data_IF_499052409846
#
_entry.id   IF_499052409846
#
_cell.length_a   1.000
_cell.length_b   1.000
_cell.length_c   1.000
_cell.angle_alpha   90.00
_cell.angle_beta   90.00
_cell.angle_gamma   90.00
#
_symmetry.space_group_name_H-M   'P 1'
#
loop_
_entity.id
_entity.type
_entity.pdbx_description
1 polymer ?
#
# COMPACT_ATOMS: atom_id res chain seq x y z
N UNK A 1 9.21 -11.87 12.73
CA UNK A 1 10.53 -11.15 12.87
C UNK A 1 11.54 -12.75 13.45
N UNK A 2 11.69 -12.57 14.66
CA UNK A 2 12.67 -13.68 15.08
C UNK A 2 13.07 -14.94 14.51
N UNK A 3 11.95 -15.69 14.26
CA UNK A 3 12.12 -16.83 13.39
C UNK A 3 12.52 -17.00 12.41
N UNK A 4 12.54 -15.51 11.21
CA UNK A 4 13.23 -15.21 9.72
C UNK A 4 14.46 -14.57 10.11
N UNK A 5 14.99 -13.97 11.04
CA UNK A 5 15.94 -13.14 11.35
C UNK A 5 16.88 -14.42 11.78
N UNK A 6 16.67 -15.60 12.33
CA UNK A 6 17.28 -16.80 13.40
C UNK A 6 18.06 -17.64 11.64
N UNK A 7 17.52 -17.25 10.70
CA UNK A 7 18.23 -17.92 9.53
C UNK A 7 19.38 -17.49 8.90
N UNK A 8 19.60 -16.08 9.43
CA UNK A 8 20.97 -15.55 9.14
C UNK A 8 22.21 -16.05 9.49
N UNK A 9 23.25 -16.36 9.04
CA UNK A 9 24.58 -16.59 9.69
C UNK A 9 24.76 -15.29 11.00
N UNK A 10 25.61 -15.14 12.02
CA UNK A 10 25.95 -14.11 12.50
C UNK A 10 26.74 -13.00 11.31
N UNK A 11 25.88 -12.14 11.35
CA UNK A 11 26.83 -10.89 10.69
C UNK A 11 25.77 -10.52 9.00
N UNK A 12 25.00 -11.94 9.19
CA UNK A 12 23.99 -11.60 7.98
C UNK A 12 23.53 -10.65 7.51
N UNK A 13 23.37 -10.13 6.32
CA UNK A 13 22.52 -9.45 5.81
C UNK A 13 20.95 -9.64 5.32
N UNK A 14 19.78 -8.66 5.96
CA UNK A 14 18.45 -8.65 5.18
C UNK A 14 18.39 -7.41 4.30
N UNK A 15 17.43 -7.49 3.50
CA UNK A 15 16.97 -6.72 3.06
C UNK A 15 15.36 -6.40 2.83
N UNK A 16 14.63 -6.27 3.30
CA UNK A 16 13.11 -5.86 3.20
C UNK A 16 12.70 -4.74 2.29
N UNK A 17 12.05 -4.97 1.33
CA UNK A 17 11.52 -4.20 0.82
C UNK A 17 9.98 -3.72 0.53
N UNK A 18 9.89 -3.05 0.25
CA UNK A 18 8.08 -2.20 -0.05
C UNK A 18 7.05 -2.59 0.75
N UNK A 19 7.92 -2.38 2.28
CA UNK A 19 7.17 -2.08 3.69
C UNK A 19 6.26 -0.82 3.33
N UNK A 20 4.98 -1.31 3.18
CA UNK A 20 3.79 0.06 3.10
C UNK A 20 3.27 0.88 4.71
N UNK A 21 3.23 1.96 4.39
CA UNK A 21 3.42 3.09 5.43
C UNK A 21 2.23 4.62 5.49
N UNK A 22 1.32 4.06 5.01
CA UNK A 22 0.01 4.77 5.11
C UNK A 22 -0.83 5.69 3.89
N UNK A 23 -0.23 5.71 2.97
CA UNK A 23 -0.37 6.47 1.72
C UNK A 23 -0.71 5.42 0.70
N UNK A 24 -2.13 5.60 -0.10
CA UNK A 24 -2.61 4.87 -1.27
C UNK A 24 -3.64 6.42 -1.58
N UNK A 25 -2.56 7.09 -2.89
CA UNK A 25 -3.14 8.34 -2.82
C UNK A 25 -3.65 8.65 -4.59
N UNK A 26 -4.17 9.36 -5.26
CA UNK A 26 -4.64 9.20 -6.26
C UNK A 26 -4.82 10.43 -6.54
N UNK A 27 -4.67 10.84 -8.27
CA UNK A 27 -4.37 12.27 -8.41
C UNK A 27 -5.48 12.15 -10.48
N UNK A 28 -5.97 12.94 -10.42
CA UNK A 28 -6.35 13.99 -9.76
C UNK A 28 -7.91 13.86 -8.74
N UNK A 29 -7.80 14.23 -7.53
CA UNK A 29 -9.15 13.63 -6.31
C UNK A 29 -10.72 13.97 -7.22
N UNK A 30 -11.22 13.22 -7.10
CA UNK A 30 -12.84 13.12 -7.83
C UNK A 30 -13.39 13.86 -6.61
N UNK A 31 -13.40 13.28 -5.18
CA UNK A 31 -13.73 13.98 -4.43
C UNK A 31 -13.01 14.20 -3.12
N UNK A 32 -12.59 15.29 -2.33
CA UNK A 32 -11.16 15.16 -1.72
C UNK A 32 -12.00 14.31 -0.47
N UNK A 33 -13.19 14.48 0.09
CA UNK A 33 -13.15 14.08 1.61
C UNK A 33 -13.68 12.39 1.01
N UNK A 34 -14.80 12.09 -0.43
CA UNK A 34 -14.93 10.67 -0.24
C UNK A 34 -13.28 10.10 -0.58
N UNK A 35 -12.42 10.28 -1.13
CA UNK A 35 -11.09 9.99 -1.71
C UNK A 35 -10.29 9.49 -0.15
N UNK A 36 -10.16 10.49 0.97
CA UNK A 36 -9.71 10.46 1.85
C UNK A 36 -10.08 9.33 2.86
N UNK A 37 -11.44 9.25 2.50
CA UNK A 37 -12.24 8.07 3.74
C UNK A 37 -12.50 6.62 3.05
N UNK A 38 -12.25 6.53 1.68
CA UNK A 38 -11.99 5.63 1.00
C UNK A 38 -10.61 4.78 1.27
N UNK A 39 -9.66 5.81 1.53
CA UNK A 39 -8.42 5.24 2.00
C UNK A 39 -8.50 5.14 3.28
N UNK A 40 -9.02 5.47 4.18
CA UNK A 40 -9.09 5.27 5.59
C UNK A 40 -9.68 4.26 5.80
N UNK A 41 -10.89 3.74 4.82
CA UNK A 41 -11.53 2.40 5.52
C UNK A 41 -10.67 1.05 4.46
N UNK A 42 -9.43 1.77 3.32
CA UNK A 42 -8.76 0.59 2.91
C UNK A 42 -7.75 0.52 3.47
N UNK A 43 -7.07 1.33 4.97
CA UNK A 43 -5.95 1.40 5.34
C UNK A 43 -6.34 0.26 6.39
N UNK A 44 -7.87 0.37 7.10
CA UNK A 44 -8.50 -0.38 8.31
C UNK A 44 -8.58 -1.90 7.96
N UNK A 45 -8.90 -1.99 6.96
CA UNK A 45 -8.83 -3.37 6.57
C UNK A 45 -7.12 -4.28 6.56
N UNK A 46 -6.31 -3.77 6.53
CA UNK A 46 -5.08 -3.72 6.71
C UNK A 46 -4.60 -4.30 8.20
N UNK A 47 -5.26 -3.27 9.00
CA UNK A 47 -4.68 -3.17 10.34
C UNK A 47 -5.12 -4.07 11.32
N UNK A 48 -7.17 -4.06 10.82
CA UNK A 48 -7.76 -5.45 11.61
C UNK A 48 -7.66 -6.83 10.92
N UNK A 49 -6.90 -6.99 9.73
CA UNK A 49 -6.72 -8.16 9.03
C UNK A 49 -6.17 -9.10 10.31
N UNK A 50 -7.07 -10.51 10.14
CA UNK A 50 -6.63 -11.55 10.88
C UNK A 50 -6.67 -12.51 10.16
N UNK A 51 -4.82 -13.33 10.14
CA UNK A 51 -4.57 -14.50 9.65
C UNK A 51 -4.66 -15.73 11.00
N UNK A 52 -5.21 -16.97 10.86
CA UNK A 52 -5.68 -17.72 11.72
C UNK A 52 -5.58 -17.57 12.93
N UNK A 53 -6.41 -16.02 13.34
CA UNK A 53 -6.74 -15.77 14.68
C UNK A 53 -6.05 -14.66 15.67
N UNK A 54 -4.45 -14.43 14.26
CA UNK A 54 -3.85 -13.34 14.69
C UNK A 54 -3.95 -12.01 13.69
N UNK A 55 -3.60 -11.22 14.72
CA UNK A 55 -3.45 -9.87 13.84
C UNK A 55 -2.41 -9.93 12.20
N UNK A 56 -2.50 -9.76 11.19
CA UNK A 56 -1.66 -10.30 10.18
C UNK A 56 -1.32 -8.90 9.29
N UNK A 57 -1.23 -7.84 9.70
CA UNK A 57 -0.63 -6.54 9.11
C UNK A 57 -0.92 -6.00 9.96
N UNK A 58 -0.41 -4.18 9.11
CA UNK A 58 -0.50 -3.13 9.55
C UNK A 58 -0.80 -1.95 8.43
N UNK A 59 -1.20 -1.06 7.89
CA UNK A 59 -1.40 0.11 7.27
C UNK A 59 -0.18 0.94 7.64
N UNK A 60 0.59 0.72 8.84
CA UNK A 60 1.84 0.91 9.04
C UNK A 60 2.74 0.71 9.31
N UNK A 61 3.34 -0.78 8.54
CA UNK A 61 4.18 -1.71 8.60
C UNK A 61 5.53 -0.94 8.56
N UNK A 62 5.83 -0.09 7.53
CA UNK A 62 7.09 0.71 7.58
C UNK A 62 7.67 1.38 8.34
N UNK A 63 6.69 2.43 8.91
CA UNK A 63 7.69 3.12 10.23
C UNK A 63 7.35 1.95 11.77
N UNK A 64 6.57 1.35 11.74
CA UNK A 64 6.64 0.43 12.86
C UNK A 64 7.92 -0.53 12.48
N UNK A 65 8.47 -0.75 12.10
CA UNK A 65 9.26 -2.10 11.66
C UNK A 65 10.64 -1.31 12.20
N UNK A 66 10.77 0.05 12.07
CA UNK A 66 12.14 0.54 12.99
C UNK A 66 12.57 -0.64 14.20
N UNK A 67 10.96 -0.22 15.28
CA UNK A 67 11.04 -0.28 16.40
C UNK A 67 10.77 -1.78 16.48
N UNK A 68 10.20 -2.66 15.89
CA UNK A 68 10.58 -4.18 15.89
C UNK A 68 11.67 -4.95 15.06
N UNK A 69 12.56 -4.38 14.54
CA UNK A 69 13.51 -5.00 14.02
C UNK A 69 14.77 -4.93 15.29
N UNK A 70 14.96 -3.70 16.04
CA UNK A 70 15.32 -3.25 17.02
C UNK A 70 15.45 -4.11 18.32
N UNK A 71 14.11 -4.19 18.72
CA UNK A 71 12.78 -5.66 19.46
C UNK A 71 13.47 -7.16 19.43
N UNK A 72 14.18 -7.18 17.81
CA UNK A 72 14.18 -8.60 17.41
C UNK A 72 16.20 -8.56 17.31
N UNK A 73 16.71 -7.68 17.66
CA UNK A 73 18.37 -7.61 18.20
C UNK A 73 18.90 -7.15 16.53
N UNK A 74 18.04 -6.59 15.74
CA UNK A 74 18.59 -6.39 14.27
C UNK A 74 19.48 -4.82 14.19
N UNK A 75 20.40 -4.40 13.42
CA UNK A 75 20.66 -3.49 13.53
C UNK A 75 20.13 -3.13 11.93
N UNK A 76 19.29 -1.91 11.83
CA UNK A 76 19.22 -1.47 10.80
C UNK A 76 20.56 -0.57 10.22
N UNK A 77 20.92 -0.29 9.32
CA UNK A 77 22.40 0.27 8.38
C UNK A 77 21.65 1.11 7.50
N UNK A 78 20.67 0.91 6.73
CA UNK A 78 20.09 1.89 6.58
C UNK A 78 18.38 1.61 5.99
N UNK A 79 17.94 3.08 5.90
CA UNK A 79 15.96 2.98 4.86
C UNK A 79 16.07 4.29 4.48
N UNK A 80 14.83 3.83 3.46
CA UNK A 80 15.11 4.52 2.08
C UNK A 80 13.44 4.52 1.78
N UNK A 81 12.98 5.39 1.24
CA UNK A 81 11.55 5.12 0.48
C UNK A 81 11.70 4.37 -0.63
N UNK A 82 10.82 3.74 -0.88
CA UNK A 82 10.72 2.61 -2.30
C UNK A 82 8.69 3.01 -2.43
N UNK A 83 8.38 4.27 -2.76
CA UNK A 83 7.19 4.68 -2.87
C UNK A 83 7.26 4.48 -4.78
N UNK A 84 5.94 3.83 -5.02
CA UNK A 84 5.15 3.94 -6.02
C UNK A 84 4.74 4.87 -6.78
N UNK A 85 5.27 5.54 -7.63
CA UNK A 85 4.54 6.37 -8.96
C UNK A 85 4.02 6.19 -9.75
N UNK A 86 2.95 5.72 -10.07
CA UNK A 86 2.26 5.49 -11.05
C UNK A 86 1.80 6.50 -12.29
N UNK A 87 1.85 7.10 -13.26
CA UNK A 87 1.26 8.02 -14.21
C UNK A 87 1.74 8.06 -15.18
N UNK A 88 0.37 8.64 -16.43
CA UNK A 88 0.76 8.52 -17.86
C UNK A 88 1.90 9.54 -17.92
N UNK A 89 2.95 9.20 -19.09
CA UNK A 89 3.34 9.78 -19.99
C UNK A 89 2.41 11.06 -20.91
N UNK A 90 3.58 11.73 -21.86
CA UNK A 90 2.35 12.58 -22.68
C UNK A 90 1.91 11.72 -23.33
N UNK A 91 2.29 10.46 -23.97
CA UNK A 91 1.90 9.30 -25.03
C UNK A 91 1.02 8.05 -23.69
N UNK A 92 0.50 8.53 -23.02
CA UNK A 92 -0.22 7.72 -21.96
C UNK A 92 1.12 6.55 -21.41
N UNK A 93 0.35 5.88 -20.50
CA UNK A 93 0.77 4.84 -19.87
C UNK A 93 2.18 3.93 -20.49
N UNK A 94 3.26 3.89 -20.23
CA UNK A 94 3.93 3.43 -21.26
C UNK A 94 4.20 1.86 -21.58
N UNK A 95 3.84 1.12 -20.61
CA UNK A 95 3.30 -0.50 -20.57
C UNK A 95 2.18 -0.57 -19.52
N UNK A 96 2.44 -2.10 -18.76
CA UNK A 96 1.24 -2.49 -18.43
C UNK A 96 1.18 -1.72 -16.97
N UNK A 97 1.34 -0.23 -16.55
CA UNK A 97 0.54 0.52 -15.43
C UNK A 97 -0.61 0.29 -15.79
N UNK A 98 -1.16 1.00 -16.86
CA UNK A 98 -2.88 0.81 -16.89
C UNK A 98 -3.55 -0.55 -16.23
N UNK A 99 -3.15 -1.23 -16.83
CA UNK A 99 -3.30 -2.99 -16.08
C UNK A 99 -3.36 -2.86 -14.47
N UNK A 100 -2.00 -2.82 -13.94
CA UNK A 100 -1.59 -2.22 -12.43
C UNK A 100 -2.52 -1.51 -11.61
N UNK A 101 -2.76 -0.14 -12.78
CA UNK A 101 -3.76 0.27 -11.34
C UNK A 101 -5.30 -0.32 -11.96
N UNK A 102 -5.78 -0.66 -12.85
CA UNK A 102 -6.82 -0.93 -12.59
C UNK A 102 -6.64 -2.43 -11.37
N UNK A 103 -5.74 -2.71 -11.53
CA UNK A 103 -5.68 -4.21 -10.16
C UNK A 103 -5.74 -3.08 -8.97
N UNK A 104 -5.16 -2.09 -8.87
CA UNK A 104 -5.11 -1.52 -7.37
C UNK A 104 -6.63 -1.08 -7.14
N UNK A 105 -7.55 -0.33 -8.06
CA UNK A 105 -8.79 -0.32 -8.09
C UNK A 105 -9.94 -1.49 -7.69
N UNK A 106 -10.01 -2.18 -8.08
CA UNK A 106 -10.54 -3.55 -7.97
C UNK A 106 -9.93 -4.45 -6.62
N UNK A 107 -8.54 -4.26 -6.37
CA UNK A 107 -8.31 -4.41 -4.64
C UNK A 107 -9.26 -3.59 -3.74
N UNK A 108 -8.96 -2.27 -4.08
CA UNK A 108 -9.94 -1.59 -3.35
C UNK A 108 -11.57 -1.91 -2.95
N UNK A 109 -11.74 -2.03 -4.39
CA UNK A 109 -13.21 -2.22 -4.91
C UNK A 109 -14.05 -3.67 -4.02
N UNK A 110 -13.07 -4.63 -3.71
CA UNK A 110 -12.85 -5.66 -3.40
C UNK A 110 -12.76 -6.01 -1.61
N UNK A 111 -12.15 -5.44 -1.28
CA UNK A 111 -11.87 -4.96 0.14
C UNK A 111 -12.80 -3.91 0.62
N UNK A 112 -13.42 -3.31 0.01
CA UNK A 112 -14.44 -2.57 0.72
C UNK A 112 -15.74 -2.82 0.00
N UNK A 113 -15.93 -3.84 -0.29
CA UNK A 113 -17.71 -4.29 -1.21
C UNK A 113 -18.08 -4.56 0.17
N UNK A 114 -19.60 -4.01 0.27
CA UNK A 114 -20.72 -3.51 1.10
C UNK A 114 -20.02 -2.88 2.27
N UNK A 115 -19.20 -2.33 2.39
CA UNK A 115 -19.04 -1.68 3.66
C UNK A 115 -19.94 -0.98 4.41
N UNK A 116 -20.52 -1.14 5.25
CA UNK A 116 -21.58 -0.21 5.75
C UNK A 116 -21.04 1.24 6.49
N UNK A 117 -20.19 1.50 6.40
CA UNK A 117 -19.12 3.09 6.07
C UNK A 117 -19.38 4.14 5.01
N UNK A 118 -19.96 3.48 3.55
CA UNK A 118 -20.05 3.66 2.42
C UNK A 118 -21.33 3.67 1.86
N UNK A 119 -21.78 5.23 1.14
CA UNK A 119 -23.13 4.53 0.53
C UNK A 119 -22.53 3.85 -0.83
N UNK A 120 -23.45 2.74 -0.83
CA UNK A 120 -22.91 1.64 -2.17
C UNK A 120 -23.25 2.64 -3.73
N UNK A 121 -24.16 3.52 -3.79
CA UNK A 121 -24.24 3.91 -4.74
C UNK A 121 -23.15 5.20 -5.50
N UNK A 122 -22.51 5.75 -4.29
CA UNK A 122 -21.56 6.71 -4.48
C UNK A 122 -19.87 6.04 -4.87
N UNK A 123 -19.96 4.55 -3.92
CA UNK A 123 -18.77 3.90 -4.17
C UNK A 123 -18.63 3.51 -4.96
N UNK A 124 -19.63 2.98 -6.28
CA UNK A 124 -19.94 2.36 -7.16
C UNK A 124 -19.39 3.24 -8.30
N UNK A 125 -20.28 4.65 -8.28
CA UNK A 125 -19.38 5.70 -8.93
C UNK A 125 -18.00 6.05 -8.73
N UNK A 126 -17.68 6.28 -7.50
CA UNK A 126 -16.52 6.57 -7.43
C UNK A 126 -15.44 5.72 -8.45
N UNK A 127 -15.93 4.15 -8.12
CA UNK A 127 -14.75 2.95 -8.99
C UNK A 127 -15.00 2.95 -10.61
N UNK A 128 -16.43 3.59 -11.00
CA UNK A 128 -16.24 3.97 -12.63
C UNK A 128 -15.27 5.14 -12.98
N UNK A 129 -15.56 5.85 -12.08
CA UNK A 129 -14.91 7.30 -12.37
C UNK A 129 -13.50 6.91 -12.61
N UNK A 130 -12.40 6.10 -11.63
CA UNK A 130 -11.32 5.65 -11.18
C UNK A 130 -11.34 4.78 -12.58
N UNK A 131 -11.59 3.94 -12.89
CA UNK A 131 -11.22 2.80 -14.40
C UNK A 131 -11.62 4.00 -15.34
N UNK A 132 -12.43 4.85 -15.44
CA UNK A 132 -12.55 5.83 -16.54
C UNK A 132 -11.23 6.65 -16.82
N UNK A 133 -10.59 7.32 -15.51
CA UNK A 133 -9.66 8.06 -15.35
C UNK A 133 -8.47 7.31 -15.89
N UNK A 134 -8.34 6.02 -15.83
CA UNK A 134 -7.26 4.63 -16.09
C UNK A 134 -7.24 4.93 -17.58
N UNK A 135 -8.20 4.32 -18.20
CA UNK A 135 -8.91 5.11 -19.63
C UNK A 135 -8.40 5.95 -20.36
N UNK A 136 -8.71 7.11 -20.25
CA UNK A 136 -8.26 8.28 -20.33
C UNK A 136 -6.66 8.59 -19.80
N UNK A 137 -6.16 7.82 -19.35
CA UNK A 137 -4.68 8.45 -19.13
C UNK A 137 -4.48 9.41 -18.50
N UNK A 138 -5.19 9.92 -17.50
CA UNK A 138 -5.56 11.13 -16.35
C UNK A 138 -4.97 11.07 -15.40
N UNK A 139 -5.20 8.73 -14.30
CA UNK A 139 -5.19 8.80 -13.27
C UNK A 139 -3.61 8.99 -12.81
N UNK A 140 -3.21 9.58 -11.53
CA UNK A 140 -1.48 8.92 -10.94
C UNK A 140 -2.09 8.34 -9.60
N UNK A 141 -1.28 7.35 -9.44
CA UNK A 141 -1.35 6.30 -8.33
C UNK A 141 0.00 6.67 -7.09
N UNK A 142 0.17 6.96 -6.30
CA UNK A 142 1.07 6.93 -5.73
C UNK A 142 0.70 6.04 -4.08
N UNK A 143 1.97 5.23 -3.87
CA UNK A 143 1.86 3.80 -2.57
C UNK A 143 3.23 4.62 -1.98
N UNK A 144 2.91 5.05 -0.70
CA UNK A 144 4.26 5.47 0.22
C UNK A 144 4.62 3.96 0.84
N UNK A 145 5.87 3.55 0.80
CA UNK A 145 6.69 2.50 1.28
C UNK A 145 8.10 2.72 1.99
N UNK A 146 8.87 1.58 1.95
CA UNK A 146 10.30 2.21 3.02
C UNK A 146 10.55 0.47 2.63
N UNK A 147 12.24 0.71 2.75
CA UNK A 147 13.26 -0.54 2.24
C UNK A 147 13.72 -0.11 3.49
N UNK A 148 14.17 -1.50 3.86
CA UNK A 148 15.46 -1.67 5.11
C UNK A 148 16.55 -2.24 4.72
N UNK A 149 17.49 -1.78 4.99
CA UNK A 149 18.57 -2.98 4.91
C UNK A 149 19.49 -3.05 6.91
N UNK A 150 19.70 -4.19 6.92
CA UNK A 150 20.53 -4.21 8.47
C UNK A 150 20.99 -5.75 8.86
N UNK A 151 21.12 -6.07 9.48
CA UNK A 151 22.18 -7.10 10.02
C UNK A 151 21.68 -7.70 11.49
N UNK A 152 22.08 -9.16 11.39
CA UNK A 152 21.52 -9.43 13.15
C UNK A 152 22.97 -10.10 13.37
#
# INVERSE_FOLDING_TARGET
>A
LPRLLSRLSPGGLFYFTLNFDGATTFEPPIDPDLDAWIEALYHRTMDTRSRRGRPSGSSRTGRRLFGRLQEAGARVVAAGSSDWVVFPGPDGYPGDEAYFLHFIIDTIAGALHEHPGLDSGRFEAWIAERHRQIKSAELTYIAHQLDFIGYI
#
